data_IF_410723684536
#
_entry.id   IF_410723684536
#
_cell.length_a   1.000
_cell.length_b   1.000
_cell.length_c   1.000
_cell.angle_alpha   90.00
_cell.angle_beta   90.00
_cell.angle_gamma   90.00
#
_symmetry.space_group_name_H-M   'P 1'
#
loop_
_entity.id
_entity.type
_entity.pdbx_description
1 polymer ?
#
# COMPACT_ATOMS: atom_id res chain seq x y z
N UNK A 1 -16.75 -1.50 -22.93
CA UNK A 1 -16.85 0.00 -21.74
C UNK A 1 -15.82 -1.31 -20.23
N UNK A 2 -15.15 -0.82 -19.68
CA UNK A 2 -14.13 -1.91 -18.20
C UNK A 2 -15.21 -1.27 -17.57
N UNK A 3 -16.02 -2.56 -17.12
CA UNK A 3 -16.73 -2.41 -15.71
C UNK A 3 -16.23 -2.50 -14.36
N UNK A 4 -16.19 -0.53 -13.96
CA UNK A 4 -15.58 -0.58 -12.83
C UNK A 4 -16.54 -0.78 -11.41
N UNK A 5 -16.14 -0.99 -10.47
CA UNK A 5 -16.70 -1.45 -9.67
C UNK A 5 -16.03 -0.93 -7.81
N UNK A 6 -16.44 -0.03 -6.91
CA UNK A 6 -15.58 0.31 -6.03
C UNK A 6 -16.10 -0.77 -4.27
N UNK A 7 -14.80 -1.11 -3.86
CA UNK A 7 -14.79 -1.91 -3.23
C UNK A 7 -14.11 -1.02 -1.86
N UNK A 8 -14.73 -0.88 -0.94
CA UNK A 8 -14.55 -0.26 0.56
C UNK A 8 -13.26 -0.74 1.28
N UNK A 9 -12.88 0.50 1.64
CA UNK A 9 -11.63 0.08 2.94
C UNK A 9 -11.81 -0.21 3.90
N UNK A 10 -11.90 -1.29 4.12
CA UNK A 10 -11.96 -1.79 5.70
C UNK A 10 -10.84 -2.41 6.51
N UNK A 11 -11.09 -2.28 7.56
CA UNK A 11 -10.15 -2.70 8.54
C UNK A 11 -9.29 -3.87 7.96
N UNK A 12 -9.91 -4.83 7.70
CA UNK A 12 -8.69 -6.14 6.84
C UNK A 12 -8.36 -6.02 6.03
N UNK A 13 -9.07 -5.11 4.71
CA UNK A 13 -8.04 -4.49 3.95
C UNK A 13 -7.10 -3.33 3.87
N UNK A 14 -7.39 -3.05 4.72
CA UNK A 14 -5.80 -1.75 4.93
C UNK A 14 -5.23 -2.68 5.42
N UNK A 15 -5.20 -3.72 6.43
CA UNK A 15 -4.19 -4.35 7.13
C UNK A 15 -3.43 -5.24 6.10
N UNK A 16 -4.04 -5.80 5.03
CA UNK A 16 -3.61 -6.74 3.81
C UNK A 16 -2.56 -5.95 3.26
N UNK A 17 -3.32 -4.48 2.65
CA UNK A 17 -2.08 -3.87 1.98
C UNK A 17 -0.65 -3.15 2.92
N UNK A 18 -0.92 -2.86 3.72
CA UNK A 18 -0.15 -2.72 5.26
C UNK A 18 1.07 -4.21 5.09
N UNK A 19 0.25 -5.12 5.36
CA UNK A 19 1.17 -6.15 5.38
C UNK A 19 2.42 -6.42 3.99
N UNK A 20 1.53 -6.23 2.87
CA UNK A 20 2.34 -6.31 1.67
C UNK A 20 3.15 -5.03 1.53
N UNK A 21 3.05 -3.98 2.04
CA UNK A 21 3.63 -2.75 2.27
C UNK A 21 5.27 -3.21 3.21
N UNK A 22 4.83 -3.51 4.11
CA UNK A 22 5.76 -4.16 5.60
C UNK A 22 6.64 -5.38 4.74
N UNK A 23 6.78 -6.09 4.53
CA UNK A 23 7.11 -7.72 3.42
C UNK A 23 8.19 -6.84 2.32
N UNK A 24 7.62 -6.27 1.89
CA UNK A 24 8.25 -5.03 0.63
C UNK A 24 9.94 -4.91 1.46
N UNK A 25 9.24 -3.70 2.62
CA UNK A 25 10.30 -2.81 3.03
C UNK A 25 11.62 -3.56 3.71
N UNK A 26 10.62 -4.98 4.13
CA UNK A 26 11.36 -5.61 4.82
C UNK A 26 12.36 -6.82 3.96
N UNK A 27 11.96 -6.61 2.62
CA UNK A 27 12.82 -7.53 1.38
C UNK A 27 13.87 -6.64 1.07
N UNK A 28 13.30 -4.80 0.89
CA UNK A 28 14.40 -3.85 0.53
C UNK A 28 15.46 -3.98 1.99
N UNK A 29 15.32 -3.80 3.02
CA UNK A 29 16.28 -3.71 3.90
C UNK A 29 17.64 -5.02 3.97
N UNK A 30 17.24 -5.86 2.94
CA UNK A 30 18.03 -6.96 2.77
C UNK A 30 18.99 -6.77 1.89
N UNK A 31 18.38 -5.93 0.88
CA UNK A 31 19.37 -5.06 -0.08
C UNK A 31 20.51 -4.14 0.29
N UNK A 32 21.82 -4.19 -0.69
CA UNK A 32 22.70 -3.05 -0.40
C UNK A 32 22.08 -1.96 -0.52
N UNK A 33 21.97 -0.86 0.49
CA UNK A 33 21.59 0.54 0.55
C UNK A 33 22.10 1.65 -0.83
N UNK A 34 21.24 1.94 -1.52
CA UNK A 34 21.61 2.65 -2.37
C UNK A 34 20.27 3.68 -3.19
N UNK A 35 20.58 4.84 -3.48
CA UNK A 35 19.42 5.86 -3.43
C UNK A 35 18.09 5.27 -4.08
N UNK A 36 18.17 4.45 -4.94
CA UNK A 36 17.17 3.72 -5.59
C UNK A 36 16.00 2.76 -4.02
N UNK A 37 17.05 1.90 -3.51
CA UNK A 37 16.43 0.98 -2.34
C UNK A 37 15.93 2.48 -1.12
N UNK A 38 16.74 3.75 -0.88
CA UNK A 38 16.17 4.02 -0.24
C UNK A 38 15.07 5.18 -0.61
N UNK A 39 14.82 5.41 -1.78
CA UNK A 39 13.52 5.86 -2.41
C UNK A 39 12.34 4.87 -2.55
N UNK A 40 12.99 3.78 -2.30
CA UNK A 40 11.53 2.73 -2.54
C UNK A 40 11.04 2.54 -1.05
N UNK A 41 11.97 2.56 -0.17
CA UNK A 41 11.14 2.67 1.47
C UNK A 41 10.66 3.58 1.74
N UNK A 42 10.99 5.00 0.93
CA UNK A 42 9.99 5.86 2.00
C UNK A 42 9.20 6.25 1.29
N UNK A 43 9.17 5.74 -0.60
CA UNK A 43 8.12 6.10 -0.62
C UNK A 43 6.39 4.49 -0.50
N UNK A 44 6.83 3.40 -0.40
CA UNK A 44 6.46 2.37 0.65
C UNK A 44 5.62 3.36 1.87
N UNK A 45 6.39 3.87 2.86
CA UNK A 45 5.96 4.08 4.19
C UNK A 45 5.22 5.24 3.88
N UNK A 46 5.34 6.18 2.60
CA UNK A 46 4.19 7.46 2.24
C UNK A 46 3.33 6.76 1.98
N UNK A 47 3.43 5.52 1.30
CA UNK A 47 2.05 4.92 0.93
C UNK A 47 1.49 4.73 2.47
N UNK A 48 2.10 3.70 3.04
CA UNK A 48 0.80 3.35 4.28
C UNK A 48 0.66 4.45 5.14
N UNK A 49 1.42 5.46 5.18
CA UNK A 49 0.58 6.30 5.89
C UNK A 49 -0.55 7.01 5.40
N UNK A 50 -0.74 6.96 3.86
CA UNK A 50 -1.90 7.23 3.21
C UNK A 50 -2.88 6.61 3.59
N UNK A 51 -2.86 5.67 3.57
CA UNK A 51 -3.68 4.28 3.72
C UNK A 51 -4.28 4.31 4.62
N UNK A 52 -3.57 4.79 5.44
CA UNK A 52 -4.08 4.97 7.48
C UNK A 52 -4.57 5.79 7.60
N UNK A 53 -4.38 6.91 6.79
CA UNK A 53 -4.88 8.47 7.43
C UNK A 53 -6.64 8.56 6.23
N UNK A 54 -7.20 6.97 5.56
CA UNK A 54 -7.96 7.05 4.97
C UNK A 54 -8.91 6.70 6.41
N UNK A 55 -10.35 7.13 6.21
CA UNK A 55 -11.23 6.22 6.95
C UNK A 55 -11.93 5.11 6.07
N UNK A 56 -12.19 4.09 7.20
CA UNK A 56 -12.63 3.28 7.46
C UNK A 56 -14.26 3.12 6.52
N UNK A 57 -14.24 2.04 5.41
CA UNK A 57 -15.46 2.29 4.20
C UNK A 57 -14.96 3.49 2.84
N UNK A 58 -13.41 3.83 2.72
CA UNK A 58 -13.44 4.64 2.07
C UNK A 58 -13.35 3.57 0.38
N UNK A 59 -13.95 3.76 -0.33
CA UNK A 59 -14.40 3.56 -1.84
C UNK A 59 -12.87 3.35 -2.41
N UNK A 60 -12.58 2.34 -2.76
CA UNK A 60 -11.63 2.31 -3.81
C UNK A 60 -11.95 1.68 -5.25
N UNK A 61 -11.74 2.80 -5.77
CA UNK A 61 -11.95 2.13 -7.40
C UNK A 61 -11.21 0.46 -8.01
N UNK A 62 -11.74 -0.66 -8.55
CA UNK A 62 -11.28 -1.57 -8.78
C UNK A 62 -11.75 -2.04 -10.21
N UNK A 63 -11.27 -3.09 -11.32
CA UNK A 63 -11.72 -3.63 -12.28
C UNK A 63 -12.08 -4.39 -12.21
N UNK A 64 -13.17 -4.60 -13.11
CA UNK A 64 -13.39 -6.35 -12.95
C UNK A 64 -13.27 -7.18 -13.83
#
# INVERSE_FOLDING_TARGET
>A
MTSEFYKPLTPSFRNDINTAIENQIKELNTCKGNAFVNMQIIGLTAHKNLINALPDGYPIPCKK
#
